data_IF_095164672627
#
_entry.id   IF_095164672627
#
_cell.length_a   1.000
_cell.length_b   1.000
_cell.length_c   1.000
_cell.angle_alpha   90.00
_cell.angle_beta   90.00
_cell.angle_gamma   90.00
#
_symmetry.space_group_name_H-M   'P 1'
#
loop_
_entity.id
_entity.type
_entity.pdbx_description
1 polymer ?
#
# COMPACT_ATOMS: atom_id res chain seq x y z
N UNK A 1 17.42 -7.12 60.66
CA UNK A 1 16.88 -8.58 60.77
C UNK A 1 15.57 -7.68 59.86
N UNK A 2 15.10 -6.22 59.38
CA UNK A 2 14.12 -5.86 58.86
C UNK A 2 14.36 -5.50 57.67
N UNK A 3 15.70 -5.13 57.25
CA UNK A 3 16.27 -4.32 56.01
C UNK A 3 16.16 -5.55 54.69
N UNK A 4 15.93 -6.41 55.06
CA UNK A 4 15.98 -7.55 53.50
C UNK A 4 14.33 -7.65 53.20
N UNK A 5 13.58 -7.26 53.83
CA UNK A 5 11.96 -7.90 53.10
C UNK A 5 12.13 -6.51 52.30
N UNK A 6 12.42 -5.23 52.23
CA UNK A 6 12.09 -3.84 51.65
C UNK A 6 13.10 -3.95 50.44
N UNK A 7 14.12 -4.88 49.88
CA UNK A 7 14.57 -5.19 48.92
C UNK A 7 14.06 -6.08 47.97
N UNK A 8 13.05 -7.12 48.62
CA UNK A 8 12.13 -8.03 47.71
C UNK A 8 11.21 -7.06 46.83
N UNK A 9 10.38 -6.49 47.40
CA UNK A 9 9.13 -5.71 46.45
C UNK A 9 9.69 -4.93 45.36
N UNK A 10 10.79 -4.59 45.70
CA UNK A 10 11.34 -3.30 44.70
C UNK A 10 11.80 -4.47 42.68
N UNK A 11 11.99 -5.22 43.33
CA UNK A 11 12.57 -6.30 42.00
C UNK A 11 11.10 -6.36 40.87
N UNK A 12 9.78 -6.98 41.45
CA UNK A 12 8.92 -7.19 40.99
C UNK A 12 8.53 -6.09 39.98
N UNK A 13 8.87 -4.70 40.37
CA UNK A 13 8.19 -3.95 39.63
C UNK A 13 8.35 -3.59 38.06
N UNK A 14 9.98 -4.78 38.08
CA UNK A 14 10.71 -4.21 36.81
C UNK A 14 10.04 -5.26 35.48
N UNK A 15 9.69 -5.99 35.51
CA UNK A 15 8.99 -7.18 34.88
C UNK A 15 7.92 -6.80 34.24
N UNK A 16 7.05 -5.45 34.55
CA UNK A 16 6.04 -5.20 33.26
C UNK A 16 6.78 -4.62 32.11
N UNK A 17 7.46 -5.30 31.38
CA UNK A 17 8.05 -4.43 29.94
C UNK A 17 7.15 -5.09 29.14
N UNK A 18 6.01 -4.61 28.87
CA UNK A 18 4.60 -5.16 27.89
C UNK A 18 5.62 -4.21 26.42
N UNK A 19 6.13 -5.72 26.00
CA UNK A 19 6.44 -5.78 24.44
C UNK A 19 5.20 -4.85 23.93
N UNK A 20 4.85 -3.75 23.38
CA UNK A 20 4.13 -3.11 22.48
C UNK A 20 4.62 -3.88 21.19
N UNK A 21 4.18 -5.14 20.99
CA UNK A 21 3.86 -5.46 19.53
C UNK A 21 3.01 -4.54 18.52
N UNK A 22 3.99 -3.81 18.00
CA UNK A 22 3.19 -3.19 16.85
C UNK A 22 3.11 -3.68 15.95
N UNK A 23 1.89 -4.54 15.95
CA UNK A 23 1.34 -5.36 14.54
C UNK A 23 2.30 -3.98 13.76
N UNK A 24 2.44 -4.68 13.18
CA UNK A 24 3.32 -4.42 11.52
C UNK A 24 2.44 -4.31 10.03
N UNK A 25 1.32 -3.14 9.74
CA UNK A 25 0.43 -3.00 9.03
C UNK A 25 0.84 -4.22 7.88
N UNK A 26 0.94 -4.91 7.54
CA UNK A 26 0.72 -5.86 6.53
C UNK A 26 0.34 -5.26 5.36
N UNK A 27 1.16 -4.17 4.75
CA UNK A 27 0.75 -3.86 2.64
C UNK A 27 0.62 -4.92 2.24
N UNK A 28 -0.88 -5.17 1.38
CA UNK A 28 -1.51 -5.55 0.29
C UNK A 28 -0.74 -5.38 -0.68
N UNK A 29 -0.18 -5.92 -1.44
CA UNK A 29 0.42 -6.15 -2.72
C UNK A 29 -0.42 -6.19 -3.84
N UNK A 30 -0.26 -5.96 -4.82
CA UNK A 30 -1.04 -6.82 -6.34
C UNK A 30 0.30 -8.24 -6.37
N UNK A 31 -0.80 -9.47 -6.77
CA UNK A 31 -0.44 -10.28 -7.33
C UNK A 31 0.68 -10.50 -8.06
N UNK A 32 0.21 -9.52 -9.82
CA UNK A 32 1.07 -9.67 -10.81
C UNK A 32 1.98 -8.65 -10.53
N UNK A 33 2.02 -7.91 -9.60
CA UNK A 33 3.19 -6.96 -9.15
C UNK A 33 3.64 -7.05 -7.97
N UNK A 34 4.61 -7.28 -7.19
CA UNK A 34 5.30 -7.33 -6.34
C UNK A 34 5.78 -5.85 -5.45
N UNK A 35 5.61 -5.35 -6.25
CA UNK A 35 5.74 -3.75 -6.35
C UNK A 35 5.03 -2.93 -6.13
N UNK A 36 3.85 -3.37 -6.50
CA UNK A 36 3.01 -2.14 -6.24
C UNK A 36 1.51 -2.71 -4.86
N UNK A 37 1.76 -1.18 -4.06
CA UNK A 37 0.72 -1.35 -3.21
C UNK A 37 -0.62 -1.79 -3.31
N UNK A 38 -0.92 -2.12 -2.63
CA UNK A 38 -3.18 -1.85 -2.90
C UNK A 38 -3.35 -1.21 -1.71
N UNK A 39 -4.22 -0.74 -1.44
CA UNK A 39 -4.40 0.62 -0.46
C UNK A 39 -5.63 -0.91 0.22
N UNK A 40 -6.26 -0.69 1.37
CA UNK A 40 -6.83 -1.48 2.15
C UNK A 40 -8.29 -1.15 1.74
N UNK A 41 -9.10 -1.92 1.16
CA UNK A 41 -10.73 -1.97 1.27
C UNK A 41 -10.99 -2.44 -0.57
N UNK A 42 -9.37 -1.79 -1.26
CA UNK A 42 -9.38 -2.62 -2.14
C UNK A 42 -9.01 -3.58 -2.72
N UNK A 43 -9.50 -4.91 -3.32
CA UNK A 43 -9.58 -5.52 -4.02
C UNK A 43 -9.08 -6.08 -5.64
N UNK A 44 -7.76 -6.79 -5.97
CA UNK A 44 -7.51 -7.07 -7.55
C UNK A 44 -8.63 -7.60 -7.99
N UNK A 45 -8.79 -7.39 -8.94
CA UNK A 45 -9.90 -7.38 -9.81
C UNK A 45 -9.19 -9.04 -11.46
N UNK A 46 -9.76 -9.69 -10.70
CA UNK A 46 -9.35 -10.94 -11.29
C UNK A 46 -8.91 -11.46 -12.64
N UNK A 47 -9.22 -10.97 -13.11
CA UNK A 47 -9.00 -10.54 -15.08
C UNK A 47 -8.58 -9.73 -15.71
N UNK A 48 -8.16 -8.98 -14.46
CA UNK A 48 -7.24 -7.85 -15.00
C UNK A 48 -5.68 -7.59 -15.02
N UNK A 49 -5.14 -8.59 -14.85
CA UNK A 49 -3.50 -8.37 -15.13
C UNK A 49 -3.45 -8.89 -16.17
N UNK A 50 -2.87 -7.96 -16.94
CA UNK A 50 -2.48 -8.26 -18.34
C UNK A 50 -0.93 -7.73 -18.86
N UNK A 51 0.21 -9.05 -18.86
CA UNK A 51 1.34 -8.25 -18.74
C UNK A 51 1.90 -8.37 -20.06
N UNK A 52 2.82 -7.66 -21.38
CA UNK A 52 3.56 -7.99 -22.05
C UNK A 52 5.00 -7.75 -22.11
N UNK A 53 5.74 -8.30 -22.39
CA UNK A 53 7.21 -8.01 -22.77
C UNK A 53 7.37 -7.49 -23.92
N UNK A 54 8.16 -6.39 -23.91
CA UNK A 54 8.92 -5.55 -25.24
C UNK A 54 10.13 -5.45 -25.20
N UNK A 55 11.28 -5.00 -26.78
CA UNK A 55 12.52 -4.71 -26.59
C UNK A 55 12.86 -3.64 -25.48
N UNK A 56 11.63 -2.62 -25.12
CA UNK A 56 12.06 -1.30 -24.50
C UNK A 56 11.89 -1.26 -23.09
N UNK A 57 11.33 -2.78 -22.93
CA UNK A 57 10.06 -2.87 -21.30
C UNK A 57 9.29 -3.63 -21.12
N UNK A 58 8.64 -3.82 -20.10
CA UNK A 58 7.33 -4.41 -19.37
C UNK A 58 6.42 -3.49 -19.85
N UNK A 59 5.05 -3.64 -20.07
CA UNK A 59 3.89 -2.76 -20.17
C UNK A 59 2.52 -4.07 -19.39
N UNK A 60 2.17 -3.83 -18.63
CA UNK A 60 0.89 -3.78 -18.03
C UNK A 60 0.28 -3.33 -17.48
N UNK A 61 -1.35 -3.63 -17.14
CA UNK A 61 -2.22 -3.46 -16.60
C UNK A 61 -2.87 -3.92 -15.71
N UNK A 62 -3.34 -3.50 -14.80
CA UNK A 62 -4.01 -4.12 -13.71
C UNK A 62 -4.90 -3.08 -12.92
N UNK A 63 -6.40 -3.74 -12.11
CA UNK A 63 -7.09 -3.09 -11.66
C UNK A 63 -7.78 -3.49 -10.30
N UNK A 64 -7.69 -3.10 -9.26
CA UNK A 64 -8.32 -3.44 -8.11
C UNK A 64 -9.62 -2.07 -7.87
N UNK A 65 -10.38 -2.89 -7.56
CA UNK A 65 -12.05 -2.68 -7.24
C UNK A 65 -12.52 -2.42 -5.68
N UNK A 66 -13.15 -1.70 -5.29
CA UNK A 66 -13.65 -0.94 -3.70
C UNK A 66 -14.62 -0.62 -3.71
N UNK A 67 -15.89 -1.12 -2.79
CA UNK A 67 -16.96 -0.69 -2.47
C UNK A 67 -17.11 0.95 -1.78
N UNK A 68 -17.32 2.08 -2.45
CA UNK A 68 -17.79 3.47 -2.02
C UNK A 68 -17.80 3.31 -0.63
N UNK A 69 -17.33 4.14 -0.01
CA UNK A 69 -17.54 4.51 1.44
C UNK A 69 -16.77 5.47 2.41
N UNK A 70 -17.12 4.81 3.81
CA UNK A 70 -15.76 6.14 4.87
C UNK A 70 -14.45 4.89 3.81
N UNK A 71 -13.97 3.83 3.85
CA UNK A 71 -13.10 3.90 3.84
C UNK A 71 -11.80 3.96 2.04
N UNK A 72 -12.81 3.96 1.06
CA UNK A 72 -12.83 4.03 -0.04
C UNK A 72 -13.85 5.22 -0.33
N UNK A 73 -13.02 6.24 -1.41
CA UNK A 73 -13.33 7.32 -2.05
C UNK A 73 -12.27 7.14 -2.79
N UNK A 74 -12.58 8.31 -3.83
CA UNK A 74 -11.76 8.72 -5.00
C UNK A 74 -10.56 10.34 -4.30
N UNK A 75 -10.62 10.28 -3.28
CA UNK A 75 -9.64 10.94 -2.83
C UNK A 75 -9.17 10.39 -1.91
N UNK A 76 -9.44 9.65 -1.29
CA UNK A 76 -8.87 8.83 -0.42
C UNK A 76 -8.09 7.72 -1.15
N UNK A 77 -8.09 7.35 -2.25
CA UNK A 77 -7.34 6.73 -3.37
C UNK A 77 -6.08 7.34 -3.68
N UNK A 78 -6.40 8.48 -4.63
CA UNK A 78 -5.92 9.25 -4.65
C UNK A 78 -4.27 10.09 -3.54
N UNK A 79 -4.95 10.31 -2.80
CA UNK A 79 -3.65 10.43 -1.31
C UNK A 79 -2.90 9.14 -0.75
N UNK A 80 -3.68 8.26 -0.84
CA UNK A 80 -2.49 7.27 -0.25
C UNK A 80 -1.81 6.59 -1.82
N UNK A 81 -1.99 6.73 -2.97
CA UNK A 81 -1.10 6.81 -4.22
C UNK A 81 0.46 7.46 -3.75
N UNK A 82 -0.35 9.10 -3.28
CA UNK A 82 0.34 9.84 -4.05
C UNK A 82 1.66 10.04 -2.90
N UNK A 83 1.10 9.34 -1.41
CA UNK A 83 1.87 9.40 -0.24
C UNK A 83 3.01 8.21 -0.28
N UNK A 84 2.62 6.78 -0.85
CA UNK A 84 3.06 5.92 -0.55
C UNK A 84 3.71 5.69 -1.94
N UNK A 85 3.66 6.21 -3.26
CA UNK A 85 4.56 5.63 -4.13
C UNK A 85 5.81 6.43 -4.00
N UNK A 86 5.67 7.65 -3.75
CA UNK A 86 7.45 8.25 -3.64
C UNK A 86 8.31 7.27 -3.08
N UNK A 87 7.82 6.71 -1.53
CA UNK A 87 8.14 5.88 -0.66
C UNK A 87 9.08 4.33 -1.76
N UNK A 88 8.52 4.48 -2.83
CA UNK A 88 9.04 3.51 -3.20
C UNK A 88 9.68 3.84 -4.72
N UNK A 89 9.84 5.14 -4.48
CA UNK A 89 10.83 5.20 -5.56
C UNK A 89 10.29 5.93 -6.66
N UNK A 90 8.97 6.07 -6.80
CA UNK A 90 8.31 6.62 -8.48
C UNK A 90 8.16 8.50 -7.40
N UNK A 91 8.35 8.65 -8.66
CA UNK A 91 8.34 9.93 -8.73
C UNK A 91 7.35 11.09 -9.65
N UNK A 92 6.34 12.13 -9.31
CA UNK A 92 5.59 12.58 -9.60
C UNK A 92 5.80 13.21 -10.60
N UNK A 93 4.99 13.17 -11.97
CA UNK A 93 5.43 13.59 -13.32
C UNK A 93 4.02 14.27 -13.54
N UNK A 94 2.89 14.20 -12.99
CA UNK A 94 1.89 15.52 -13.11
C UNK A 94 0.71 14.58 -12.10
N UNK A 95 -0.69 14.38 -12.33
CA UNK A 95 -1.84 14.10 -11.62
C UNK A 95 -1.65 12.66 -12.27
N UNK A 96 -1.74 12.04 -10.93
CA UNK A 96 -2.02 10.71 -11.12
C UNK A 96 -0.96 9.30 -12.20
N UNK A 97 0.51 10.33 -11.90
CA UNK A 97 1.20 10.06 -12.91
C UNK A 97 2.82 10.05 -12.27
N UNK A 98 3.13 9.18 -12.59
CA UNK A 98 4.97 8.85 -11.69
C UNK A 98 5.98 8.10 -12.88
N UNK A 99 7.15 8.22 -12.77
CA UNK A 99 8.35 8.14 -13.31
C UNK A 99 9.11 7.41 -12.43
N UNK A 100 9.73 6.29 -12.70
CA UNK A 100 10.77 5.13 -11.77
C UNK A 100 11.59 4.15 -12.96
N UNK A 101 13.06 4.46 -13.06
CA UNK A 101 14.08 3.51 -13.40
C UNK A 101 12.96 3.43 -14.75
N UNK A 102 12.90 4.37 -15.79
CA UNK A 102 12.64 3.92 -17.58
C UNK A 102 10.99 3.57 -17.59
N UNK A 103 10.51 3.86 -16.62
CA UNK A 103 9.13 3.22 -16.61
C UNK A 103 8.19 4.55 -16.43
N UNK A 104 6.70 4.33 -16.80
CA UNK A 104 5.67 5.20 -16.12
C UNK A 104 4.79 4.61 -15.97
N UNK A 105 4.37 4.89 -14.55
CA UNK A 105 2.88 4.56 -13.69
C UNK A 105 2.19 5.24 -14.24
N UNK A 106 0.90 5.39 -14.31
CA UNK A 106 -0.59 5.78 -14.84
C UNK A 106 -1.77 5.55 -13.55
N UNK A 107 -2.60 6.20 -13.12
CA UNK A 107 -3.10 6.06 -12.01
C UNK A 107 -4.66 6.42 -12.73
N UNK A 108 -5.61 5.63 -13.21
CA UNK A 108 -7.03 6.42 -13.58
C UNK A 108 -8.19 5.74 -12.48
N UNK A 109 -9.02 6.13 -11.94
CA UNK A 109 -10.00 5.73 -11.16
C UNK A 109 -11.57 6.36 -12.10
N UNK A 110 -12.02 5.09 -11.85
CA UNK A 110 -13.69 4.67 -12.12
C UNK A 110 -14.69 4.81 -11.24
N UNK A 111 -16.12 5.29 -11.10
CA UNK A 111 -16.84 4.75 -10.54
C UNK A 111 -18.33 4.63 -10.53
N UNK A 112 -18.64 3.41 -10.52
CA UNK A 112 -19.75 2.92 -11.61
C UNK A 112 -20.66 2.22 -10.56
N UNK A 113 -21.68 2.63 -9.93
CA UNK A 113 -22.78 1.56 -8.99
C UNK A 113 -22.29 1.36 -7.54
N UNK A 114 -21.65 2.59 -7.16
CA UNK A 114 -21.32 2.48 -6.05
C UNK A 114 -20.00 1.66 -5.57
N UNK A 115 -19.35 0.97 -6.72
CA UNK A 115 -17.96 0.36 -7.40
C UNK A 115 -16.73 1.58 -7.41
N UNK A 116 -15.92 1.55 -6.70
CA UNK A 116 -14.54 2.54 -7.41
C UNK A 116 -13.68 1.47 -8.27
N UNK A 117 -13.10 1.68 -9.31
CA UNK A 117 -12.18 0.95 -10.39
C UNK A 117 -10.73 1.98 -9.80
N UNK A 118 -9.57 1.59 -9.42
CA UNK A 118 -8.53 2.21 -9.87
C UNK A 118 -7.83 0.89 -10.47
N UNK A 119 -7.57 2.02 -11.73
CA UNK A 119 -6.59 1.40 -13.10
C UNK A 119 -5.44 1.23 -12.80
N UNK A 120 -4.58 0.73 -12.68
CA UNK A 120 -3.04 1.22 -13.32
C UNK A 120 -2.53 0.87 -14.47
N UNK A 121 -1.28 1.34 -14.87
CA UNK A 121 -1.22 1.08 -16.20
C UNK A 121 0.45 1.27 -16.06
N UNK A 122 1.66 0.35 -16.05
CA UNK A 122 3.13 0.52 -16.81
C UNK A 122 3.23 0.33 -17.78
N UNK A 123 4.18 1.30 -18.72
CA UNK A 123 4.34 1.33 -19.60
C UNK A 123 6.09 1.94 -20.06
N UNK A 124 7.15 1.60 -20.61
CA UNK A 124 7.78 2.29 -20.51
C UNK A 124 7.61 3.45 -21.14
N UNK A 125 9.48 4.67 -20.32
CA UNK A 125 9.61 5.45 -21.01
C UNK A 125 9.44 6.16 -22.38
#
# INVERSE_FOLDING_TARGET
MFFILKNVAFIFLLGLFICNVNSALTSSFFSTIDDLPMMKGLEESKDSGVMFSTLKGRIFEIAANGKLGEEISKRKVILFYAQTLPQLGWRSTGFNAWIREGERLQLKISINKGILTAHFSVMPK
#
